data_IF_899071161053
#
_entry.id   IF_899071161053
#
_cell.length_a   1.000
_cell.length_b   1.000
_cell.length_c   1.000
_cell.angle_alpha   90.00
_cell.angle_beta   90.00
_cell.angle_gamma   90.00
#
_symmetry.space_group_name_H-M   'P 1'
#
loop_
_entity.id
_entity.type
_entity.pdbx_description
1 polymer ?
#
# COMPACT_ATOMS: atom_id res chain seq x y z
N UNK A 1 1.90 22.35 -12.95
CA UNK A 1 1.84 20.89 -13.02
C UNK A 1 0.64 21.21 -14.03
N UNK A 2 1.03 20.79 -15.20
CA UNK A 2 -0.37 19.77 -15.99
C UNK A 2 -1.13 18.56 -15.64
N UNK A 3 -1.72 18.33 -16.27
CA UNK A 3 -2.59 17.16 -15.28
C UNK A 3 -1.59 15.70 -15.84
N UNK A 4 -1.00 15.92 -17.19
CA UNK A 4 0.08 14.59 -17.19
C UNK A 4 1.29 14.68 -16.09
N UNK A 5 1.69 15.86 -15.94
CA UNK A 5 2.91 15.96 -14.69
C UNK A 5 2.40 15.07 -13.17
N UNK A 6 1.13 15.51 -13.17
CA UNK A 6 0.33 15.18 -11.78
C UNK A 6 0.04 13.68 -12.34
N UNK A 7 -0.22 13.11 -12.98
CA UNK A 7 -0.44 11.66 -13.13
C UNK A 7 0.65 10.92 -13.28
N UNK A 8 1.96 11.55 -13.82
CA UNK A 8 3.30 10.70 -13.69
C UNK A 8 3.81 10.87 -12.43
N UNK A 9 3.89 11.93 -11.65
CA UNK A 9 4.43 12.21 -10.23
C UNK A 9 3.33 10.84 -9.59
N UNK A 10 2.23 11.01 -9.53
CA UNK A 10 1.36 10.00 -8.66
C UNK A 10 1.53 8.23 -8.96
N UNK A 11 1.60 8.33 -10.08
CA UNK A 11 2.10 6.71 -10.57
C UNK A 11 3.88 6.44 -10.12
N UNK A 12 4.60 7.61 -10.14
CA UNK A 12 5.82 7.78 -9.75
C UNK A 12 6.24 7.21 -8.25
N UNK A 13 4.95 8.09 -7.66
CA UNK A 13 5.51 7.49 -5.98
C UNK A 13 4.59 6.34 -5.61
N UNK A 14 3.67 5.74 -6.98
CA UNK A 14 3.07 4.62 -6.09
C UNK A 14 3.88 3.21 -6.30
N UNK A 15 5.23 3.52 -7.51
CA UNK A 15 6.08 2.48 -7.56
C UNK A 15 6.59 1.70 -6.35
N UNK A 16 7.28 1.98 -5.23
CA UNK A 16 7.58 1.56 -4.14
C UNK A 16 6.66 0.19 -3.06
N UNK A 17 5.31 1.31 -3.05
CA UNK A 17 4.41 0.34 -2.61
C UNK A 17 4.19 -0.69 -3.36
N UNK A 18 3.76 -0.98 -5.21
CA UNK A 18 3.23 -1.61 -5.73
C UNK A 18 4.38 -2.70 -5.52
N UNK A 19 5.88 -2.62 -5.64
CA UNK A 19 6.79 -3.56 -5.19
C UNK A 19 6.73 -4.29 -3.96
N UNK A 20 6.32 -3.38 -2.59
CA UNK A 20 6.24 -3.67 -1.35
C UNK A 20 5.19 -4.93 -1.24
N UNK A 21 4.18 -4.46 -1.89
CA UNK A 21 2.61 -5.11 -1.54
C UNK A 21 3.20 -6.51 -2.54
N UNK A 22 3.80 -6.56 -3.96
CA UNK A 22 4.21 -7.76 -4.54
C UNK A 22 5.18 -8.84 -3.81
N UNK A 23 6.03 -7.90 -3.34
CA UNK A 23 6.94 -9.02 -2.15
C UNK A 23 6.09 -9.57 -0.91
N UNK A 24 5.35 -8.77 -0.58
CA UNK A 24 4.59 -9.36 0.37
C UNK A 24 3.71 -10.11 0.45
N UNK A 25 3.28 -9.82 -1.17
CA UNK A 25 2.16 -11.37 -1.31
C UNK A 25 3.15 -12.97 -1.58
N UNK A 26 4.63 -12.25 -2.17
CA UNK A 26 5.73 -13.28 -2.14
C UNK A 26 5.89 -14.32 -0.97
N UNK A 27 6.15 -13.12 -0.30
CA UNK A 27 6.09 -13.98 1.81
C UNK A 27 4.97 -14.29 2.23
N UNK A 28 3.72 -13.92 1.70
CA UNK A 28 3.11 -14.67 2.08
C UNK A 28 2.89 -16.12 1.86
N UNK A 29 2.33 -16.34 -0.01
CA UNK A 29 2.99 -17.31 -0.28
C UNK A 29 3.74 -18.42 0.12
N UNK A 30 4.87 -17.81 0.15
CA UNK A 30 6.01 -18.95 0.24
C UNK A 30 6.60 -19.00 2.05
N UNK A 31 5.25 -18.52 3.09
CA UNK A 31 5.59 -18.61 4.14
C UNK A 31 7.13 -18.01 4.83
N UNK A 32 7.46 -16.73 4.08
CA UNK A 32 8.29 -16.66 4.51
C UNK A 32 8.11 -15.66 5.99
N UNK A 33 9.32 -16.08 7.38
CA UNK A 33 8.96 -15.41 8.54
C UNK A 33 7.93 -16.05 9.30
N UNK A 34 7.69 -17.39 9.20
CA UNK A 34 6.63 -18.28 10.06
C UNK A 34 6.24 -17.83 11.42
N UNK A 35 7.38 -17.22 12.27
CA UNK A 35 7.49 -17.04 13.63
C UNK A 35 6.27 -15.62 13.86
N UNK A 36 6.86 -14.76 12.64
CA UNK A 36 5.76 -13.55 12.57
C UNK A 36 4.51 -13.56 12.35
N UNK A 37 4.04 -14.74 11.74
CA UNK A 37 2.45 -14.79 11.69
C UNK A 37 1.45 -15.18 12.39
N UNK A 38 1.47 -14.23 13.61
CA UNK A 38 0.73 -13.75 14.90
C UNK A 38 -0.12 -12.43 14.55
N UNK A 39 -1.10 -12.39 14.83
CA UNK A 39 -2.41 -11.17 14.84
C UNK A 39 -1.97 -10.76 15.21
N UNK A 40 -2.07 -9.00 15.11
CA UNK A 40 -1.69 -8.07 16.27
C UNK A 40 -2.45 -7.85 17.09
N UNK A 41 -4.15 -7.98 16.63
CA UNK A 41 -5.15 -8.29 18.06
C UNK A 41 -6.13 -8.52 17.24
N UNK A 42 -7.13 -9.62 17.43
CA UNK A 42 -7.68 -10.53 16.47
C UNK A 42 -8.92 -9.60 16.75
N UNK A 43 -9.16 -9.84 17.86
CA UNK A 43 -10.90 -9.18 18.15
C UNK A 43 -10.74 -7.78 17.63
N UNK A 44 -9.70 -7.26 17.49
CA UNK A 44 -9.70 -5.38 16.64
C UNK A 44 -9.74 -5.47 15.48
N UNK A 45 -8.19 -6.20 14.70
CA UNK A 45 -8.73 -5.95 13.52
C UNK A 45 -8.39 -7.24 12.46
N UNK A 46 -8.82 -9.11 13.29
CA UNK A 46 -8.99 -10.07 12.63
C UNK A 46 -7.51 -10.83 12.31
N UNK A 47 -7.72 -12.04 12.48
CA UNK A 47 -6.31 -12.94 12.08
C UNK A 47 -5.35 -12.48 11.08
N UNK A 48 -6.17 -12.03 10.66
CA UNK A 48 -5.08 -11.61 8.95
C UNK A 48 -4.18 -10.26 8.89
N UNK A 49 -4.36 -9.95 10.33
CA UNK A 49 -3.73 -8.18 10.65
C UNK A 49 -2.50 -8.79 11.44
N UNK A 50 -1.31 -9.53 11.19
CA UNK A 50 -0.33 -9.71 11.61
C UNK A 50 0.97 -9.39 11.58
N UNK A 51 1.82 -9.02 12.97
CA UNK A 51 3.11 -8.53 12.90
C UNK A 51 4.14 -8.66 11.70
N UNK A 52 3.79 -9.94 11.20
CA UNK A 52 4.24 -10.13 9.31
C UNK A 52 4.09 -9.42 8.24
N UNK A 53 3.39 -8.55 8.54
CA UNK A 53 2.73 -7.92 7.57
C UNK A 53 2.97 -6.39 7.84
N UNK A 54 2.74 -6.07 9.02
CA UNK A 54 3.65 -5.03 9.70
C UNK A 54 5.41 -4.61 9.92
N UNK A 55 6.17 -5.46 9.81
CA UNK A 55 7.20 -5.75 9.50
C UNK A 55 7.53 -5.71 7.85
N UNK A 56 6.71 -6.56 7.31
CA UNK A 56 7.91 -6.62 6.13
C UNK A 56 6.72 -5.79 4.75
N UNK A 57 6.07 -5.17 5.29
CA UNK A 57 5.45 -4.12 4.21
C UNK A 57 6.33 -3.25 4.24
N UNK A 58 6.46 -2.14 5.28
CA UNK A 58 7.38 -1.55 5.00
C UNK A 58 8.71 -1.53 4.40
N UNK A 59 9.51 -2.60 5.20
CA UNK A 59 10.74 -3.05 4.54
C UNK A 59 11.00 -3.73 3.28
N UNK A 60 9.51 -3.91 2.58
CA UNK A 60 9.40 -4.43 0.93
C UNK A 60 9.35 -2.65 0.32
N UNK A 61 8.64 -2.05 1.08
CA UNK A 61 8.22 -0.64 0.11
C UNK A 61 9.77 0.09 -0.02
N UNK A 62 10.64 -0.27 0.96
CA UNK A 62 11.34 0.48 1.34
C UNK A 62 12.82 -0.11 0.11
N UNK A 63 12.44 -1.16 0.11
CA UNK A 63 13.59 -2.18 -1.25
C UNK A 63 12.38 -1.85 -2.56
N UNK A 64 11.70 -1.56 -2.71
CA UNK A 64 10.84 -1.13 -3.64
C UNK A 64 11.68 0.31 -4.37
N UNK A 65 11.97 1.31 -3.16
CA UNK A 65 11.87 2.76 -3.18
C UNK A 65 13.61 2.76 -3.68
N UNK A 66 14.80 1.38 -3.33
CA UNK A 66 15.86 1.40 -3.50
C UNK A 66 15.87 1.13 -5.49
N UNK A 67 14.65 0.26 -5.59
CA UNK A 67 14.99 -0.17 -7.12
C UNK A 67 14.91 0.77 -7.84
N UNK A 68 14.13 2.24 -7.35
CA UNK A 68 14.22 3.72 -8.29
C UNK A 68 15.66 4.81 -7.96
N UNK A 69 16.75 4.13 -7.42
CA UNK A 69 17.80 4.62 -7.12
C UNK A 69 18.04 5.76 -8.61
N UNK A 70 18.51 4.33 -9.45
CA UNK A 70 18.94 4.94 -10.76
C UNK A 70 18.50 6.14 -11.98
N UNK A 71 16.96 5.88 -11.45
CA UNK A 71 15.85 6.87 -11.85
C UNK A 71 16.16 8.11 -11.10
N UNK A 72 16.31 7.88 -9.83
CA UNK A 72 15.85 9.42 -8.89
C UNK A 72 17.25 10.15 -9.13
N UNK A 73 18.84 9.49 -9.63
CA UNK A 73 20.04 9.65 -10.05
C UNK A 73 19.86 10.45 -11.14
N UNK A 74 19.44 9.98 -12.08
CA UNK A 74 19.13 10.61 -13.28
C UNK A 74 17.80 11.59 -13.25
N UNK A 75 16.93 11.67 -12.87
CA UNK A 75 16.33 12.95 -12.52
C UNK A 75 17.10 14.02 -11.74
N UNK A 76 17.86 14.13 -10.83
CA UNK A 76 18.30 15.17 -10.13
C UNK A 76 17.94 15.55 -9.34
N UNK A 77 18.25 17.37 -9.72
CA UNK A 77 16.84 18.20 -8.98
C UNK A 77 15.43 17.67 -9.00
N UNK A 78 15.29 17.31 -9.95
CA UNK A 78 13.64 16.69 -10.14
C UNK A 78 13.32 15.81 -9.73
N UNK A 79 13.79 14.89 -8.91
CA UNK A 79 13.58 13.80 -8.45
C UNK A 79 12.98 14.12 -7.33
N UNK A 80 11.77 13.04 -7.15
CA UNK A 80 10.80 12.85 -5.88
C UNK A 80 10.85 12.80 -4.34
N UNK A 81 11.85 11.96 -4.63
CA UNK A 81 12.12 11.40 -3.45
C UNK A 81 13.88 11.75 -3.00
N UNK A 82 14.42 12.07 -3.86
CA UNK A 82 16.31 12.61 -3.75
C UNK A 82 17.12 11.65 -2.64
N UNK A 83 17.16 12.66 -1.34
CA UNK A 83 18.18 11.68 -0.31
C UNK A 83 17.24 10.84 0.74
N UNK A 84 15.92 10.92 0.80
CA UNK A 84 15.00 10.79 1.06
C UNK A 84 14.69 9.11 0.67
N UNK A 85 14.88 8.69 -0.56
CA UNK A 85 14.44 7.58 -1.21
C UNK A 85 14.21 5.79 -0.07
N UNK A 86 14.34 5.44 0.54
CA UNK A 86 15.00 4.61 1.34
C UNK A 86 14.00 4.90 2.63
N UNK A 87 13.80 6.06 3.47
CA UNK A 87 12.88 6.61 4.05
C UNK A 87 11.80 7.02 3.72
N UNK A 88 11.35 7.50 2.30
CA UNK A 88 10.29 7.72 1.86
C UNK A 88 9.33 6.48 1.69
N UNK A 89 10.43 5.32 0.84
CA UNK A 89 9.76 4.18 0.74
C UNK A 89 9.21 3.11 2.39
N UNK A 90 10.08 3.26 3.84
CA UNK A 90 9.59 2.83 4.81
C UNK A 90 8.12 3.50 5.51
N UNK A 91 8.19 4.53 5.30
CA UNK A 91 7.85 6.06 5.65
C UNK A 91 5.99 5.12 4.92
N UNK A 92 6.38 5.26 3.77
CA UNK A 92 5.30 4.64 2.58
C UNK A 92 4.34 3.25 3.22
N UNK A 93 5.31 3.11 3.40
CA UNK A 93 5.21 1.21 3.79
C UNK A 93 4.56 1.30 5.68
N UNK A 94 5.16 2.13 6.00
CA UNK A 94 4.36 2.54 7.32
C UNK A 94 2.70 3.00 7.13
N UNK A 95 2.68 3.72 6.58
CA UNK A 95 1.70 5.10 6.79
C UNK A 95 0.12 3.36 5.69
N UNK A 96 1.03 2.56 4.66
CA UNK A 96 -0.02 1.77 4.54
C UNK A 96 -0.52 1.03 5.60
N UNK A 97 0.67 0.12 6.15
CA UNK A 97 -0.21 -1.13 7.41
C UNK A 97 -0.93 -0.27 8.10
N UNK A 98 -0.63 1.05 8.50
CA UNK A 98 -1.27 1.69 9.71
C UNK A 98 -2.63 2.20 9.17
N UNK A 99 -2.83 2.82 8.48
CA UNK A 99 -4.13 3.03 7.40
C UNK A 99 -5.11 1.52 7.45
N UNK A 100 -4.98 0.70 7.20
CA UNK A 100 -5.64 -0.64 6.63
C UNK A 100 -6.32 -1.22 8.23
N UNK A 101 -5.40 -0.65 9.20
CA UNK A 101 -6.25 -0.79 10.44
C UNK A 101 -7.38 -0.22 11.03
N UNK A 102 -7.87 1.01 10.62
CA UNK A 102 -8.95 1.39 11.12
C UNK A 102 -9.82 0.78 10.07
N UNK A 103 -9.84 0.71 8.93
CA UNK A 103 -10.73 -0.22 8.10
C UNK A 103 -11.05 -1.47 8.79
N UNK A 104 -9.88 -2.09 8.46
CA UNK A 104 -9.89 -3.50 9.47
C UNK A 104 -11.15 -3.94 10.48
N UNK A 105 -10.61 -2.68 11.94
CA UNK A 105 -11.43 -2.60 12.88
C UNK A 105 -12.87 -2.03 12.91
N UNK A 106 -13.41 -1.41 11.72
CA UNK A 106 -14.73 -1.12 11.53
C UNK A 106 -15.26 -2.13 10.80
N UNK A 107 -14.73 -2.75 9.97
CA UNK A 107 -15.69 -3.88 9.39
C UNK A 107 -15.67 -5.38 10.56
N UNK A 108 -15.00 -5.19 11.83
CA UNK A 108 -15.23 -6.19 12.80
C UNK A 108 -16.72 -5.58 13.53
N UNK A 109 -16.87 -4.20 13.84
CA UNK A 109 -18.42 -3.46 14.10
C UNK A 109 -19.44 -4.01 13.48
N UNK A 110 -18.65 -3.78 11.92
CA UNK A 110 -19.49 -4.09 11.30
C UNK A 110 -20.12 -6.00 10.96
N UNK A 111 -19.90 -7.09 12.27
CA UNK A 111 -19.89 -8.46 12.13
C UNK A 111 -19.01 -8.93 10.90
N UNK A 112 -18.31 -8.10 10.75
CA UNK A 112 -17.46 -8.96 9.17
C UNK A 112 -16.41 -9.64 9.45
N UNK A 113 -15.97 -10.91 9.34
CA UNK A 113 -15.21 -11.67 9.45
C UNK A 113 -13.90 -11.04 8.66
N UNK A 114 -12.64 -12.18 9.30
CA UNK A 114 -11.53 -11.25 8.30
C UNK A 114 -11.43 -12.31 7.05
N UNK A 115 -11.46 -11.64 5.78
CA UNK A 115 -11.77 -12.48 4.61
C UNK A 115 -13.10 -12.60 4.36
N UNK A 116 -13.90 -12.56 5.10
CA UNK A 116 -15.21 -12.45 4.73
C UNK A 116 -15.87 -11.38 3.54
N UNK A 117 -16.69 -11.69 2.65
CA UNK A 117 -17.08 -10.81 1.68
C UNK A 117 -18.33 -9.71 2.60
N UNK A 118 -18.55 -8.92 2.44
CA UNK A 118 -19.78 -7.99 3.00
C UNK A 118 -20.87 -8.26 2.53
N UNK A 119 -21.85 -8.57 3.35
CA UNK A 119 -23.36 -8.31 2.82
C UNK A 119 -23.91 -7.62 2.53
N UNK A 120 -23.91 -6.65 3.81
CA UNK A 120 -23.99 -5.39 4.37
C UNK A 120 -23.23 -4.24 3.80
N UNK A 121 -23.74 -3.34 3.42
CA UNK A 121 -22.70 -2.08 2.90
C UNK A 121 -21.70 -2.55 2.16
N UNK A 122 -21.93 -3.02 1.14
CA UNK A 122 -20.87 -4.13 0.38
C UNK A 122 -19.88 -2.64 -0.42
N UNK A 123 -20.50 -2.00 -0.74
CA UNK A 123 -19.97 -0.38 -1.69
C UNK A 123 -18.95 0.22 -0.90
N UNK A 124 -19.76 0.64 0.09
CA UNK A 124 -18.86 1.05 1.41
C UNK A 124 -17.93 0.90 1.84
N UNK A 125 -17.72 -0.45 1.96
CA UNK A 125 -16.75 -1.54 2.40
C UNK A 125 -15.25 -1.51 1.83
N UNK A 126 -16.09 -2.23 0.60
CA UNK A 126 -15.47 -2.01 -1.10
C UNK A 126 -14.17 -0.58 -0.97
N UNK A 127 -15.08 0.74 -1.42
CA UNK A 127 -14.82 1.60 -1.61
C UNK A 127 -13.19 2.15 -0.19
N UNK A 128 -13.94 1.69 0.83
CA UNK A 128 -12.93 1.89 2.18
C UNK A 128 -11.47 0.88 1.98
N UNK A 129 -11.79 -0.18 1.27
CA UNK A 129 -10.63 -1.58 1.44
C UNK A 129 -9.60 -0.93 0.08
N UNK A 130 -10.11 -0.12 -0.96
CA UNK A 130 -9.63 0.38 -2.12
C UNK A 130 -8.50 1.50 -1.45
N UNK A 131 -9.17 2.63 -0.88
CA UNK A 131 -8.73 4.04 -0.05
C UNK A 131 -7.92 4.00 1.17
N UNK A 132 -8.48 3.06 1.67
CA UNK A 132 -7.29 2.92 3.11
C UNK A 132 -6.17 3.37 2.91
N UNK A 133 -5.39 2.19 2.25
CA UNK A 133 -3.98 2.24 2.23
C UNK A 133 -3.53 3.38 1.47
N UNK A 134 -4.55 4.09 0.07
CA UNK A 134 -4.00 4.89 -0.74
C UNK A 134 -3.85 6.54 0.34
N UNK A 135 -4.68 6.66 1.38
CA UNK A 135 -4.79 7.42 2.09
C UNK A 135 -3.89 7.76 3.30
N UNK A 136 -3.44 6.63 3.67
CA UNK A 136 -2.14 6.52 4.58
C UNK A 136 -1.07 6.40 4.30
N UNK A 137 -0.63 6.22 2.61
CA UNK A 137 0.81 6.55 1.98
C UNK A 137 0.50 7.88 1.71
N UNK A 138 -0.59 8.57 0.93
CA UNK A 138 -0.74 10.13 0.72
C UNK A 138 -0.05 10.85 1.92
N UNK A 139 -0.79 10.62 2.86
CA UNK A 139 -0.83 11.72 4.16
C UNK A 139 1.10 11.22 4.77
N UNK A 140 1.65 9.93 4.92
CA UNK A 140 2.95 9.78 4.93
C UNK A 140 3.74 10.25 4.19
N UNK A 141 3.71 10.44 2.81
CA UNK A 141 4.08 11.27 1.87
C UNK A 141 4.51 12.55 1.79
N UNK A 142 2.97 13.14 2.05
CA UNK A 142 2.61 14.50 2.13
C UNK A 142 3.51 15.14 3.59
N UNK A 143 3.45 14.25 4.61
CA UNK A 143 4.28 15.13 5.66
C UNK A 143 5.99 14.99 5.50
N UNK A 144 6.50 14.12 4.99
CA UNK A 144 7.94 13.85 4.17
C UNK A 144 8.38 14.69 3.27
N UNK A 145 8.06 14.16 2.30
CA UNK A 145 8.07 15.03 0.99
C UNK A 145 7.68 16.55 0.49
N UNK A 146 6.94 16.65 1.60
CA UNK A 146 6.07 18.10 1.40
C UNK A 146 5.75 18.37 0.38
N UNK A 147 4.69 17.33 -0.51
CA UNK A 147 3.98 16.91 -1.80
C UNK A 147 3.42 18.52 -1.69
N UNK A 148 3.14 18.69 -2.60
CA UNK A 148 1.56 19.43 -3.50
C UNK A 148 0.09 18.90 -3.18
N UNK A 149 -0.63 19.71 -2.97
CA UNK A 149 -2.22 18.93 -2.72
C UNK A 149 -2.52 18.21 -3.98
N UNK A 150 -2.48 18.93 -5.07
CA UNK A 150 -2.77 18.60 -6.38
C UNK A 150 -1.74 16.71 -6.63
N UNK A 151 -0.70 16.81 -6.27
CA UNK A 151 -0.03 15.48 -6.72
C UNK A 151 -0.65 14.76 -5.30
N UNK A 152 -1.15 14.88 -4.11
CA UNK A 152 -1.66 14.04 -3.30
C UNK A 152 -2.74 13.59 -3.43
N UNK A 153 -3.69 14.73 -4.12
CA UNK A 153 -5.08 14.04 -4.41
C UNK A 153 -5.57 13.39 -5.92
N UNK A 154 -4.52 13.48 -6.75
CA UNK A 154 -4.16 12.66 -8.39
C UNK A 154 -3.63 10.94 -7.74
N UNK A 155 -2.86 11.03 -6.34
CA UNK A 155 -2.18 9.52 -5.94
C UNK A 155 -3.44 8.59 -5.00
N UNK A 156 -4.18 9.39 -4.49
CA UNK A 156 -5.21 8.69 -3.65
C UNK A 156 -6.15 8.47 -5.26
N UNK A 157 -6.77 9.49 -6.33
CA UNK A 157 -7.61 9.14 -7.05
C UNK A 157 -7.24 7.91 -7.62
N UNK A 158 -5.94 7.85 -8.46
CA UNK A 158 -5.43 6.62 -8.87
C UNK A 158 -4.49 5.94 -8.46
N UNK A 159 -4.38 5.56 -7.27
CA UNK A 159 -4.20 4.33 -6.51
C UNK A 159 -5.11 3.20 -6.84
N UNK A 160 -6.41 3.17 -6.57
CA UNK A 160 -7.51 2.19 -7.28
C UNK A 160 -7.48 1.54 -8.22
N UNK A 161 -6.80 2.12 -9.43
CA UNK A 161 -6.95 1.67 -10.56
C UNK A 161 -5.16 0.76 -10.47
N UNK A 162 -4.38 1.07 -10.20
CA UNK A 162 -3.19 0.42 -10.02
C UNK A 162 -3.45 -0.66 -9.23
N UNK A 163 -3.67 -0.58 -7.43
CA UNK A 163 -3.94 -1.34 -7.06
C UNK A 163 -5.16 -2.89 -7.48
N UNK A 164 -6.29 -2.65 -8.51
CA UNK A 164 -6.83 -3.47 -9.37
C UNK A 164 -5.68 -3.84 -10.10
N UNK A 165 -4.95 -3.07 -11.26
CA UNK A 165 -4.42 -3.95 -12.19
C UNK A 165 -3.41 -4.95 -11.48
N UNK A 166 -2.51 -4.27 -10.39
CA UNK A 166 -1.89 -5.27 -9.51
C UNK A 166 -2.47 -6.63 -9.24
N UNK A 167 -3.49 -6.66 -8.33
CA UNK A 167 -4.39 -7.65 -7.59
C UNK A 167 -4.79 -8.53 -9.20
N UNK A 168 -4.61 -7.87 -10.29
CA UNK A 168 -5.34 -8.94 -11.67
C UNK A 168 -4.27 -9.70 -11.90
N UNK A 169 -2.82 -8.97 -12.06
CA UNK A 169 -1.29 -9.40 -12.75
C UNK A 169 -1.02 -10.58 -11.55
N UNK A 170 -1.64 -10.34 -10.25
CA UNK A 170 -1.10 -11.33 -9.17
C UNK A 170 -1.87 -12.74 -9.32
N UNK A 171 -3.12 -12.29 -9.85
CA UNK A 171 -4.35 -13.22 -9.93
C UNK A 171 -3.42 -14.42 -11.00
N UNK A 172 -3.14 -13.87 -12.30
CA UNK A 172 -2.62 -14.38 -13.29
C UNK A 172 -1.42 -15.18 -12.91
N UNK A 173 -0.75 -14.64 -12.13
CA UNK A 173 0.62 -15.18 -11.63
C UNK A 173 0.03 -16.34 -10.05
N UNK A 174 -1.03 -16.81 -10.14
CA UNK A 174 -1.42 -17.75 -9.04
C UNK A 174 -0.77 -17.25 -7.60
N UNK A 175 -0.14 -16.04 -7.75
CA UNK A 175 -0.01 -15.14 -5.69
C UNK A 175 -1.25 -14.95 -5.43
N UNK A 176 -2.25 -14.83 -5.89
CA UNK A 176 -3.55 -14.49 -4.98
C UNK A 176 -5.07 -15.02 -5.40
N UNK A 177 -5.85 -15.55 -4.21
CA UNK A 177 -6.75 -16.80 -4.83
C UNK A 177 -8.22 -15.37 -5.31
N UNK A 178 -7.50 -13.97 -5.52
CA UNK A 178 -8.94 -13.38 -6.18
C UNK A 178 -8.10 -12.17 -6.63
N UNK A 179 -8.76 -12.07 -7.89
CA UNK A 179 -8.38 -10.59 -9.10
C UNK A 179 -8.96 -9.47 -8.65
N UNK A 180 -10.07 -9.81 -7.36
CA UNK A 180 -11.10 -8.68 -7.32
C UNK A 180 -10.60 -8.35 -5.58
#
# INVERSE_FOLDING_TARGET
MSLIDLLFSAWYLQIPVVIGGVLHMLAVTHNWLPTLKKPIQQRLFGANKTWRGMLLVPLFTALGAACLWPAEQALGESALFADQLLLAGLVAGIGYVLAELPNSWIKRRLGIGAGELPTRYRYFVMAGDQLDSALGVAIAYGLLLNLSWPVLITYVLSFPFTALAVKRLLFIAKLKRSAV
#
